data_IF_037920014060
#
_entry.id   IF_037920014060
#
_cell.length_a   1.000
_cell.length_b   1.000
_cell.length_c   1.000
_cell.angle_alpha   90.00
_cell.angle_beta   90.00
_cell.angle_gamma   90.00
#
_symmetry.space_group_name_H-M   'P 1'
#
loop_
_entity.id
_entity.type
_entity.pdbx_description
1 polymer ?
#
# COMPACT_ATOMS: atom_id res chain seq x y z
N UNK A 1 -14.61 9.04 -6.78
CA UNK A 1 -14.07 8.42 -5.84
C UNK A 1 -15.79 7.38 -5.29
N UNK A 2 -15.63 6.18 -4.90
CA UNK A 2 -16.60 5.57 -4.20
C UNK A 2 -17.20 6.19 -3.22
N UNK A 3 -18.68 6.35 -3.33
CA UNK A 3 -18.82 6.37 -2.26
C UNK A 3 -19.01 5.34 -0.68
N UNK A 4 -17.98 4.19 -1.07
CA UNK A 4 -17.04 3.79 -0.32
C UNK A 4 -15.98 3.97 0.66
N UNK A 5 -15.18 4.77 0.28
CA UNK A 5 -14.28 5.80 0.70
C UNK A 5 -14.56 7.22 0.57
N UNK A 6 -13.66 7.76 2.02
CA UNK A 6 -13.28 8.96 1.95
C UNK A 6 -12.11 9.52 0.97
N UNK A 7 -12.01 10.63 -0.08
CA UNK A 7 -11.21 11.04 -0.67
C UNK A 7 -9.86 10.89 -0.76
N UNK A 8 -9.75 11.89 0.46
CA UNK A 8 -8.22 11.83 1.07
C UNK A 8 -7.20 10.74 1.11
N UNK A 9 -7.72 9.28 2.18
CA UNK A 9 -7.93 8.02 2.11
C UNK A 9 -7.43 7.34 1.02
N UNK A 10 -8.52 7.07 0.21
CA UNK A 10 -7.83 6.48 -1.09
C UNK A 10 -7.02 7.15 -1.92
N UNK A 11 -6.86 8.55 -2.10
CA UNK A 11 -5.60 8.94 -2.52
C UNK A 11 -4.30 8.77 -2.09
N UNK A 12 -3.72 8.47 -0.56
CA UNK A 12 -2.93 8.70 0.17
C UNK A 12 -2.46 6.81 0.21
N UNK A 13 -3.68 6.34 0.35
CA UNK A 13 -3.34 4.85 0.02
C UNK A 13 -2.75 4.40 -1.65
N UNK A 14 -3.49 4.88 -2.52
CA UNK A 14 -2.96 4.74 -4.35
C UNK A 14 -1.80 5.47 -4.40
N UNK A 15 -0.91 6.55 -3.62
CA UNK A 15 0.16 6.92 -3.55
C UNK A 15 0.71 6.41 -2.81
N UNK A 16 1.25 5.71 -1.60
CA UNK A 16 1.70 4.51 -0.95
C UNK A 16 2.07 3.35 -1.94
N UNK A 17 0.59 2.82 -2.19
CA UNK A 17 1.02 1.93 -3.46
C UNK A 17 1.45 2.01 -5.00
N UNK A 18 1.62 2.97 -5.12
CA UNK A 18 2.17 3.13 -6.42
C UNK A 18 3.76 3.55 -6.15
N UNK A 19 4.14 4.16 -5.37
CA UNK A 19 5.63 4.66 -4.49
C UNK A 19 6.23 3.39 -4.13
N UNK A 20 5.54 2.37 -3.66
CA UNK A 20 6.10 1.36 -3.43
C UNK A 20 6.73 -0.03 -4.52
N UNK A 21 5.83 0.06 -5.45
CA UNK A 21 6.14 -0.57 -7.01
C UNK A 21 7.03 0.30 -7.34
N UNK A 22 7.40 1.77 -7.22
CA UNK A 22 7.98 2.68 -8.44
C UNK A 22 9.38 2.40 -7.82
N UNK A 23 9.80 2.63 -6.26
CA UNK A 23 10.60 2.31 -5.51
C UNK A 23 11.91 0.90 -5.82
N UNK A 24 11.19 -0.48 -6.95
CA UNK A 24 11.51 -1.27 -6.86
C UNK A 24 12.13 -1.58 -8.44
N UNK A 25 11.63 -0.53 -9.30
CA UNK A 25 11.83 0.21 -10.91
C UNK A 25 13.35 0.99 -10.25
N UNK A 26 13.49 1.54 -9.47
CA UNK A 26 14.50 2.93 -9.32
C UNK A 26 15.39 2.17 -8.73
N UNK A 27 15.42 1.51 -7.75
CA UNK A 27 16.53 0.37 -7.25
C UNK A 27 17.30 0.01 -8.05
N UNK A 28 16.63 -0.59 -9.22
CA UNK A 28 17.26 -1.27 -9.97
C UNK A 28 18.06 -0.36 -11.38
N UNK A 29 17.42 0.98 -11.51
CA UNK A 29 17.59 1.76 -12.42
C UNK A 29 19.16 2.78 -12.13
N UNK A 30 19.13 2.19 -10.69
CA UNK A 30 20.67 3.19 -10.20
C UNK A 30 21.72 2.07 -9.92
N UNK A 31 21.51 0.75 -10.71
CA UNK A 31 22.32 -0.26 -10.36
C UNK A 31 22.04 -0.92 -8.97
N UNK A 32 21.13 -0.79 -8.05
CA UNK A 32 20.80 -1.81 -6.82
C UNK A 32 20.34 -3.36 -7.30
N UNK A 33 20.49 -3.93 -6.46
CA UNK A 33 19.34 -5.68 -6.69
C UNK A 33 18.07 -4.93 -6.63
N UNK A 34 17.26 -5.42 -7.03
CA UNK A 34 15.71 -5.37 -6.96
C UNK A 34 15.31 -5.42 -5.72
N UNK A 35 14.91 -4.61 -4.77
CA UNK A 35 14.39 -3.90 -3.50
C UNK A 35 12.70 -4.90 -3.06
N UNK A 36 13.02 -6.08 -1.85
CA UNK A 36 11.52 -6.94 -1.83
C UNK A 36 11.58 -6.31 -0.19
N UNK A 37 12.50 -5.77 0.33
CA UNK A 37 12.35 -5.53 1.66
C UNK A 37 10.46 -4.84 1.93
N UNK A 38 10.12 -5.17 3.18
CA UNK A 38 9.34 -4.19 3.54
C UNK A 38 7.90 -4.99 3.91
N UNK A 39 7.35 -4.27 4.50
CA UNK A 39 5.94 -5.04 6.08
C UNK A 39 4.82 -5.48 4.58
N UNK A 40 5.03 -5.38 3.12
CA UNK A 40 4.36 -5.03 1.94
C UNK A 40 4.60 -5.50 1.24
N UNK A 41 4.03 -7.16 0.89
CA UNK A 41 4.77 -7.48 -0.44
C UNK A 41 3.25 -7.63 -1.63
N UNK A 42 3.95 -8.17 -3.02
CA UNK A 42 3.00 -8.18 -4.25
C UNK A 42 1.96 -8.81 -3.50
N UNK A 43 1.93 -10.22 -3.39
CA UNK A 43 0.66 -10.96 -2.81
C UNK A 43 0.56 -10.31 -1.80
N UNK A 44 0.81 -10.11 -0.94
CA UNK A 44 -0.28 -9.73 0.24
C UNK A 44 -1.68 -8.25 -0.17
N UNK A 45 -0.87 -7.49 -1.10
CA UNK A 45 -1.78 -6.19 -1.57
C UNK A 45 -2.49 -7.21 -2.45
N UNK A 46 -2.21 -8.51 -3.48
CA UNK A 46 -3.82 -8.71 -3.94
C UNK A 46 -4.09 -9.89 -3.27
N UNK A 47 -4.02 -10.34 -2.37
CA UNK A 47 -4.75 -10.56 -1.19
C UNK A 47 -5.94 -9.78 -0.38
N UNK A 48 -5.47 -9.03 -0.15
CA UNK A 48 -6.02 -7.44 0.63
C UNK A 48 -6.89 -7.23 -0.28
N UNK A 49 -6.75 -6.82 -1.46
CA UNK A 49 -7.49 -6.21 -2.62
C UNK A 49 -8.59 -7.61 -3.21
N UNK A 50 -8.14 -8.77 -2.81
CA UNK A 50 -9.81 -9.59 -3.73
C UNK A 50 -10.42 -10.19 -1.94
N UNK A 51 -9.97 -10.24 -1.16
CA UNK A 51 -10.69 -11.04 0.24
C UNK A 51 -11.26 -9.59 0.85
N UNK A 52 -11.09 -8.01 0.88
CA UNK A 52 -11.69 -7.74 1.97
C UNK A 52 -13.02 -6.52 0.96
N UNK A 53 -12.94 -7.08 -0.64
CA UNK A 53 -14.07 -6.45 -1.33
C UNK A 53 -15.02 -7.41 -1.23
N UNK A 54 -14.92 -8.66 -1.39
CA UNK A 54 -15.95 -9.55 -1.24
C UNK A 54 -16.28 -9.77 0.47
N UNK A 55 -15.62 -9.63 1.00
CA UNK A 55 -15.97 -9.39 2.48
C UNK A 55 -17.06 -8.21 2.51
N UNK A 56 -16.92 -7.36 1.97
CA UNK A 56 -17.93 -6.04 2.35
C UNK A 56 -18.98 -6.48 1.34
N UNK A 57 -19.33 -6.70 0.38
CA UNK A 57 -20.29 -7.73 -0.02
C UNK A 57 -21.18 -8.48 0.47
N UNK A 58 -20.42 -9.69 1.13
CA UNK A 58 -21.01 -10.09 2.13
C UNK A 58 -21.88 -9.39 3.20
N UNK A 59 -21.00 -8.50 3.67
CA UNK A 59 -22.08 -7.88 4.84
C UNK A 59 -22.93 -7.25 4.49
N UNK A 60 -23.19 -6.60 3.01
CA UNK A 60 -24.08 -5.47 2.85
C UNK A 60 -25.45 -6.42 2.77
N UNK A 61 -25.46 -8.03 2.45
CA UNK A 61 -26.24 -9.03 2.61
C UNK A 61 -26.77 -9.28 3.54
N UNK A 62 -25.70 -9.08 5.39
CA UNK A 62 -26.72 -8.94 6.84
C UNK A 62 -26.90 -7.52 6.85
N UNK A 63 -26.95 -7.06 6.53
CA UNK A 63 -26.75 -5.15 6.98
C UNK A 63 -26.00 -4.54 8.32
N UNK A 64 -24.85 -5.23 8.21
CA UNK A 64 -23.95 -4.80 9.25
C UNK A 64 -23.08 -3.39 8.52
N UNK A 65 -23.34 -2.53 9.47
CA UNK A 65 -22.48 -1.53 9.34
C UNK A 65 -21.30 -1.49 10.85
N UNK A 66 -20.23 -1.23 10.20
CA UNK A 66 -19.42 -0.52 11.42
C UNK A 66 -19.46 0.43 11.93
N UNK A 67 -19.55 1.24 13.05
CA UNK A 67 -19.39 2.33 13.92
C UNK A 67 -18.66 2.98 12.66
N UNK A 68 -19.17 4.53 12.74
CA UNK A 68 -19.05 6.13 12.39
C UNK A 68 -19.13 5.83 10.68
N UNK A 69 -19.96 5.04 10.06
CA UNK A 69 -19.86 4.64 8.69
C UNK A 69 -18.88 4.55 7.62
N UNK A 70 -17.35 3.86 8.76
CA UNK A 70 -16.53 3.27 7.90
C UNK A 70 -17.04 1.87 7.32
N UNK A 71 -15.84 1.68 5.91
CA UNK A 71 -16.32 0.46 5.32
C UNK A 71 -15.52 0.02 5.85
N UNK A 72 -15.31 -1.52 5.07
CA UNK A 72 -14.26 -2.32 5.11
C UNK A 72 -12.97 -2.22 4.00
N UNK A 73 -13.64 -1.42 2.86
CA UNK A 73 -13.29 -1.24 1.99
C UNK A 73 -11.65 -0.19 2.51
N UNK A 74 -12.45 0.78 3.16
CA UNK A 74 -11.73 2.36 4.15
C UNK A 74 -10.84 1.49 5.22
N UNK A 75 -11.21 0.87 5.66
CA UNK A 75 -9.97 0.24 6.49
C UNK A 75 -9.02 -0.37 5.98
N UNK A 76 -8.93 -0.82 4.77
CA UNK A 76 -8.07 -1.48 3.81
C UNK A 76 -7.09 -0.51 3.39
N UNK A 77 -7.87 0.19 2.93
CA UNK A 77 -7.16 1.69 2.44
C UNK A 77 -6.34 2.47 3.37
N UNK A 78 -7.08 2.25 4.18
CA UNK A 78 -6.06 3.26 5.85
C UNK A 78 -5.01 2.31 5.98
N UNK A 79 -4.85 0.76 6.02
CA UNK A 79 -4.08 0.44 6.00
C UNK A 79 -2.60 0.01 5.35
N UNK A 80 -3.11 0.38 3.60
CA UNK A 80 -2.20 0.60 2.63
C UNK A 80 -1.69 1.92 2.42
N UNK A 81 -2.38 2.96 2.81
CA UNK A 81 -1.67 4.75 3.09
C UNK A 81 -0.66 4.46 4.00
N UNK A 82 -1.02 3.94 5.53
CA UNK A 82 0.27 3.79 6.61
C UNK A 82 0.90 3.01 6.28
N UNK A 83 0.98 1.64 5.34
CA UNK A 83 1.87 0.72 5.69
C UNK A 83 2.84 0.82 4.38
N UNK A 84 1.85 1.02 3.50
CA UNK A 84 2.47 1.59 1.79
C UNK A 84 3.45 2.39 2.13
N UNK A 85 3.46 3.81 2.87
CA UNK A 85 4.18 5.06 2.63
C UNK A 85 5.10 4.35 3.22
N UNK A 86 5.32 3.73 4.20
CA UNK A 86 6.01 3.46 5.29
C UNK A 86 7.44 2.76 4.46
N UNK A 87 6.84 1.65 3.88
CA UNK A 87 7.19 0.65 3.01
C UNK A 87 8.00 1.39 1.87
N UNK A 88 8.06 2.40 1.26
CA UNK A 88 8.12 3.04 0.30
C UNK A 88 9.26 3.67 0.68
N UNK A 89 9.06 4.67 2.31
CA UNK A 89 10.23 5.36 2.32
C UNK A 89 11.39 4.37 3.08
N UNK A 90 11.16 3.13 3.80
CA UNK A 90 11.95 2.05 3.65
C UNK A 90 12.88 1.53 2.97
N UNK A 91 12.03 1.79 1.76
CA UNK A 91 13.14 1.03 0.38
C UNK A 91 13.94 2.09 -0.26
N UNK A 92 13.04 3.62 -0.66
CA UNK A 92 14.11 4.56 -0.67
C UNK A 92 15.64 5.35 0.55
N UNK A 93 15.19 5.13 1.78
CA UNK A 93 16.56 5.11 2.61
C UNK A 93 17.57 3.78 2.41
N UNK A 94 16.75 2.92 2.21
CA UNK A 94 17.94 1.55 2.23
C UNK A 94 18.56 1.29 0.70
N UNK A 95 18.05 1.69 -0.58
CA UNK A 95 18.36 2.27 -1.87
C UNK A 95 19.74 3.38 -1.87
N UNK A 96 19.35 4.49 -0.81
CA UNK A 96 20.16 5.36 -0.80
C UNK A 96 21.15 5.85 -0.16
N UNK A 97 21.33 4.47 0.94
CA UNK A 97 22.73 4.33 1.94
C UNK A 97 23.28 3.72 0.89
N UNK A 98 22.60 2.18 0.06
CA UNK A 98 23.72 1.45 -0.33
C UNK A 98 24.41 2.35 -1.60
N UNK A 99 23.67 3.70 -2.09
CA UNK A 99 24.23 4.17 -3.37
C UNK A 99 25.41 4.83 -2.80
N UNK A 100 25.64 5.69 -1.90
CA UNK A 100 26.37 6.29 -0.92
C UNK A 100 27.22 6.13 -0.61
N UNK A 101 27.42 4.65 -0.36
CA UNK A 101 28.27 3.44 0.19
C UNK A 101 29.46 3.66 -1.28
N UNK A 102 28.66 3.12 -2.56
CA UNK A 102 29.55 2.29 -3.77
C UNK A 102 30.04 3.73 -4.41
N UNK A 103 29.83 4.80 -4.26
CA UNK A 103 30.10 6.13 -5.24
C UNK A 103 31.71 6.78 -4.21
N UNK A 104 32.02 6.23 -2.99
CA UNK A 104 33.08 6.38 -2.74
C UNK A 104 34.02 5.21 -2.97
#
# INVERSE_FOLDING_TARGET
LSSWCRPPIGLLALVGVLLTSYMGTQAQAVGYQREYAGLLGRADRLVLLIVFPLLQHMMLGVSVVLPWGVTVIEVVLVYFAIVGNITALQRFVLTLRWFRKNQK
#
